data_IF_254337091139
#
_entry.id   IF_254337091139
#
_cell.length_a   1.000
_cell.length_b   1.000
_cell.length_c   1.000
_cell.angle_alpha   90.00
_cell.angle_beta   90.00
_cell.angle_gamma   90.00
#
_symmetry.space_group_name_H-M   'P 1'
#
loop_
_entity.id
_entity.type
_entity.pdbx_description
1 polymer ?
#
# COMPACT_ATOMS: atom_id res chain seq x y z
N UNK A 1 22.84 13.92 -26.77
CA UNK A 1 22.37 14.46 -25.70
C UNK A 1 21.73 13.76 -25.32
N UNK A 2 21.38 12.53 -23.73
CA UNK A 2 20.74 11.46 -23.22
C UNK A 2 20.26 11.85 -21.95
N UNK A 3 19.03 12.12 -22.33
CA UNK A 3 18.47 12.22 -20.78
C UNK A 3 18.32 11.32 -20.05
N UNK A 4 18.30 11.86 -18.63
CA UNK A 4 18.85 11.57 -17.29
C UNK A 4 17.35 10.86 -17.31
N UNK A 5 17.66 9.49 -16.63
CA UNK A 5 15.89 9.68 -16.32
C UNK A 5 16.00 9.67 -14.60
N UNK A 6 15.07 10.27 -14.23
CA UNK A 6 14.97 10.60 -12.32
C UNK A 6 14.17 9.36 -12.33
N UNK A 7 14.68 7.73 -12.14
CA UNK A 7 14.52 6.75 -11.29
C UNK A 7 14.56 7.20 -10.09
N UNK A 8 13.87 7.80 -8.97
CA UNK A 8 13.86 7.88 -7.83
C UNK A 8 14.10 6.56 -7.08
N UNK A 9 15.47 5.92 -6.23
CA UNK A 9 15.39 4.35 -6.02
C UNK A 9 14.54 4.88 -4.22
N UNK A 10 13.51 3.99 -4.84
CA UNK A 10 12.45 3.86 -3.70
C UNK A 10 12.91 3.12 -2.44
N UNK A 11 14.00 3.34 -2.13
CA UNK A 11 15.13 2.50 -0.49
C UNK A 11 13.87 2.34 0.37
N UNK A 12 13.63 0.64 0.55
CA UNK A 12 12.66 0.59 1.69
C UNK A 12 13.42 0.17 2.74
N UNK A 13 13.94 1.67 3.29
CA UNK A 13 15.01 1.54 4.30
C UNK A 13 13.87 1.89 5.61
N UNK A 14 13.21 0.80 5.95
CA UNK A 14 12.42 0.87 7.50
C UNK A 14 13.19 0.71 8.70
N UNK A 15 14.44 1.39 8.34
CA UNK A 15 15.19 1.94 9.72
C UNK A 15 15.18 3.08 10.48
N UNK A 16 14.53 4.05 10.03
CA UNK A 16 13.69 5.18 10.77
C UNK A 16 13.10 4.94 12.36
N UNK A 17 12.22 3.56 11.75
CA UNK A 17 10.58 3.50 12.91
C UNK A 17 10.95 2.59 14.57
N UNK A 18 12.42 1.67 14.30
CA UNK A 18 12.44 0.71 15.54
C UNK A 18 12.30 1.99 16.75
N UNK A 19 13.18 3.55 16.75
CA UNK A 19 13.14 4.32 18.03
C UNK A 19 11.76 4.17 18.55
N UNK A 20 10.86 4.98 17.14
CA UNK A 20 9.36 5.10 17.37
C UNK A 20 8.81 4.32 18.08
N UNK A 21 8.93 3.23 17.33
CA UNK A 21 8.00 1.83 17.63
C UNK A 21 7.66 1.27 19.11
N UNK A 22 8.78 1.65 19.94
CA UNK A 22 8.88 1.70 21.88
C UNK A 22 7.75 2.98 21.95
N UNK A 23 7.57 3.83 21.52
CA UNK A 23 7.31 5.33 21.78
C UNK A 23 5.43 5.49 21.50
N UNK A 24 5.00 4.24 20.33
CA UNK A 24 3.57 4.36 20.42
C UNK A 24 3.00 2.54 20.43
N UNK A 25 1.44 2.77 20.76
CA UNK A 25 1.07 1.55 21.00
C UNK A 25 0.29 0.97 20.15
N UNK A 26 0.04 0.08 19.69
CA UNK A 26 -1.34 -0.17 18.81
C UNK A 26 -2.26 -0.92 19.59
N UNK A 27 -3.68 0.00 18.80
CA UNK A 27 -5.00 -0.56 19.84
C UNK A 27 -5.69 -0.79 18.90
N UNK A 28 -6.97 -1.80 19.33
CA UNK A 28 -8.04 -1.49 18.25
C UNK A 28 -9.24 -1.21 19.12
N UNK A 29 -9.98 -0.34 18.50
CA UNK A 29 -11.53 0.10 19.64
C UNK A 29 -12.54 -0.55 18.64
N UNK A 30 -13.95 -0.29 18.93
CA UNK A 30 -14.87 -0.60 18.47
C UNK A 30 -16.25 0.65 17.76
N UNK A 31 -15.52 1.22 16.62
CA UNK A 31 -16.82 2.21 16.80
C UNK A 31 -18.05 1.82 16.60
N UNK A 32 -19.24 2.10 17.44
CA UNK A 32 -20.76 1.69 17.56
C UNK A 32 -21.13 2.72 16.12
N UNK A 33 -20.90 4.05 15.38
CA UNK A 33 -20.75 4.54 14.70
C UNK A 33 -20.61 4.35 13.05
N UNK A 34 -19.64 3.75 13.21
CA UNK A 34 -19.55 2.58 11.78
C UNK A 34 -19.57 1.54 12.14
N UNK A 35 -19.83 1.05 13.03
CA UNK A 35 -19.73 -0.35 13.11
C UNK A 35 -18.85 -1.77 12.67
N UNK A 36 -17.61 -0.79 13.04
CA UNK A 36 -16.36 -1.31 12.58
C UNK A 36 -15.50 -1.35 13.59
N UNK A 37 -14.90 -2.60 13.13
CA UNK A 37 -13.26 -2.47 14.58
C UNK A 37 -12.31 -1.21 13.42
N UNK A 38 -11.77 -0.75 14.48
CA UNK A 38 -10.69 0.87 14.05
C UNK A 38 -9.48 0.02 14.64
N UNK A 39 -8.17 -0.10 13.83
CA UNK A 39 -7.15 0.09 14.32
C UNK A 39 -6.08 1.19 14.32
N UNK A 40 -5.75 1.38 15.78
CA UNK A 40 -5.20 2.99 15.80
C UNK A 40 -3.64 2.78 16.29
N UNK A 41 -2.66 3.67 16.27
CA UNK A 41 -1.38 3.88 16.28
C UNK A 41 -1.23 5.20 17.12
N UNK A 42 -1.01 4.62 18.84
CA UNK A 42 -0.87 5.80 19.76
C UNK A 42 0.32 6.57 20.09
N UNK A 43 0.44 7.02 20.46
CA UNK A 43 1.91 7.72 21.48
C UNK A 43 1.46 7.52 22.28
N UNK A 44 2.25 6.77 23.70
CA UNK A 44 2.30 6.08 24.53
C UNK A 44 2.41 7.22 25.43
N UNK A 45 3.06 8.32 25.20
CA UNK A 45 3.50 9.53 26.28
C UNK A 45 2.42 10.82 26.12
N UNK A 46 1.87 11.36 25.11
CA UNK A 46 0.73 11.68 24.84
C UNK A 46 -0.64 11.83 24.59
N UNK A 47 -0.90 10.09 24.92
CA UNK A 47 -1.94 9.56 24.29
C UNK A 47 -2.66 9.94 22.94
N UNK A 48 -1.97 10.55 21.94
CA UNK A 48 -2.63 11.05 20.60
C UNK A 48 -2.37 10.32 19.56
N UNK A 49 -3.33 9.96 19.03
CA UNK A 49 -3.53 8.90 17.82
C UNK A 49 -2.70 9.56 16.55
N UNK A 50 -1.74 8.71 16.37
CA UNK A 50 -0.95 9.10 14.93
C UNK A 50 -1.39 8.66 14.15
N UNK A 51 -1.76 7.56 13.62
CA UNK A 51 -1.59 7.03 12.61
C UNK A 51 -3.42 5.81 13.00
N UNK A 52 -4.42 5.65 11.93
CA UNK A 52 -5.53 5.11 12.14
C UNK A 52 -6.23 4.65 11.15
N UNK A 53 -6.21 3.24 10.86
CA UNK A 53 -6.11 2.14 9.81
C UNK A 53 -7.56 1.32 9.82
N UNK A 54 -8.74 1.33 8.98
CA UNK A 54 -9.72 0.39 9.32
C UNK A 54 -9.97 -1.20 10.05
N UNK A 55 -10.57 -1.79 9.35
CA UNK A 55 -10.35 -3.25 10.13
C UNK A 55 -9.97 -4.38 9.33
N UNK A 56 -9.00 -5.25 9.88
CA UNK A 56 -8.49 -6.04 9.26
C UNK A 56 -8.54 -6.67 8.21
N UNK A 57 -10.36 -6.98 8.29
CA UNK A 57 -10.95 -7.95 6.91
C UNK A 57 -10.58 -6.60 5.90
N UNK A 58 -10.50 -5.42 6.13
CA UNK A 58 -10.86 -4.13 5.08
C UNK A 58 -9.71 -3.97 4.38
N UNK A 59 -8.53 -4.17 5.25
CA UNK A 59 -7.00 -4.25 5.04
C UNK A 59 -6.41 -5.17 4.42
N UNK A 60 -6.69 -6.77 4.66
CA UNK A 60 -6.94 -7.53 3.28
C UNK A 60 -7.17 -7.69 2.21
N UNK A 61 -8.63 -7.31 2.30
CA UNK A 61 -9.26 -7.57 1.24
C UNK A 61 -8.78 -6.23 0.04
N UNK A 62 -8.32 -5.09 0.81
CA UNK A 62 -7.73 -3.69 -0.10
C UNK A 62 -6.11 -4.71 -0.23
N UNK A 63 -5.66 -5.60 0.37
CA UNK A 63 -3.85 -5.97 -0.54
C UNK A 63 -4.39 -7.02 -1.14
N UNK A 64 -5.35 -7.83 -1.28
CA UNK A 64 -5.80 -8.89 -2.38
C UNK A 64 -6.30 -8.17 -3.35
N UNK A 65 -6.94 -7.10 -3.39
CA UNK A 65 -7.49 -6.89 -5.07
C UNK A 65 -6.14 -5.87 -5.50
N UNK A 66 -5.54 -5.44 -4.18
CA UNK A 66 -4.24 -4.63 -5.14
C UNK A 66 -3.65 -5.71 -5.64
N UNK A 67 -3.34 -6.85 -5.22
CA UNK A 67 -2.05 -8.12 -5.67
C UNK A 67 -3.10 -8.61 -6.96
N UNK A 68 -4.40 -8.76 -6.84
CA UNK A 68 -5.00 -9.50 -8.45
C UNK A 68 -4.73 -8.39 -9.61
N UNK A 69 -4.95 -6.91 -9.62
CA UNK A 69 -4.71 -6.05 -9.87
C UNK A 69 -3.05 -5.63 -10.45
N UNK A 70 -2.34 -5.83 -9.92
CA UNK A 70 -0.83 -6.03 -10.17
C UNK A 70 -0.34 -7.27 -10.86
N UNK A 71 -1.18 -8.03 -10.98
CA UNK A 71 -0.77 -9.36 -11.63
C UNK A 71 -1.55 -9.57 -13.01
N UNK A 72 -2.60 -9.00 -13.10
CA UNK A 72 -3.37 -8.20 -14.46
C UNK A 72 -2.74 -7.12 -15.46
N UNK A 73 -2.17 -6.24 -14.48
CA UNK A 73 -1.12 -5.35 -15.36
C UNK A 73 -0.04 -5.86 -15.81
N UNK A 74 0.74 -6.99 -14.95
CA UNK A 74 1.42 -7.85 -15.45
C UNK A 74 1.46 -8.87 -16.71
N UNK A 75 0.32 -9.64 -16.77
CA UNK A 75 0.13 -9.95 -17.51
C UNK A 75 -0.40 -9.67 -19.18
N UNK A 76 -1.07 -8.32 -18.88
CA UNK A 76 -0.81 -7.04 -19.68
C UNK A 76 0.09 -6.87 -20.89
N UNK A 77 0.95 -6.47 -19.95
CA UNK A 77 2.48 -6.36 -20.56
C UNK A 77 2.98 -7.56 -21.46
N UNK A 78 2.84 -8.72 -20.51
CA UNK A 78 3.08 -9.86 -20.66
C UNK A 78 2.44 -10.66 -22.39
N UNK A 79 1.47 -9.92 -22.71
CA UNK A 79 0.84 -10.14 -23.80
C UNK A 79 1.58 -9.50 -24.93
N UNK A 80 2.54 -9.78 -25.94
CA UNK A 80 2.77 -9.45 -26.53
C UNK A 80 1.60 -8.62 -27.76
N UNK A 81 1.48 -7.31 -27.61
CA UNK A 81 0.90 -6.27 -28.33
C UNK A 81 0.66 -7.31 -29.96
N UNK A 82 0.10 -7.42 -30.28
CA UNK A 82 -0.24 -7.87 -31.57
C UNK A 82 -0.25 -6.96 -33.06
N UNK A 83 0.74 -6.26 -33.03
CA UNK A 83 0.55 -5.08 -33.89
C UNK A 83 -0.16 -5.45 -35.40
N UNK A 84 -1.23 -5.12 -35.67
CA UNK A 84 -2.16 -5.59 -36.99
C UNK A 84 -1.01 -4.94 -37.96
N UNK A 85 -0.08 -6.15 -38.31
CA UNK A 85 0.53 -5.76 -39.77
C UNK A 85 -0.49 -5.66 -40.30
N UNK A 86 -1.30 -4.92 -41.28
CA UNK A 86 -2.17 -4.75 -42.22
C UNK A 86 -1.18 -5.21 -43.57
N UNK A 87 -2.19 -6.55 -43.94
CA UNK A 87 -1.15 -7.47 -45.25
C UNK A 87 -1.73 -7.06 -46.10
N UNK A 88 -1.34 -5.42 -46.46
CA UNK A 88 -2.22 -5.00 -48.16
C UNK A 88 -0.92 -5.62 -49.04
N UNK A 89 -2.01 -6.36 -50.00
CA UNK A 89 -1.79 -6.61 -51.73
C UNK A 89 0.08 -6.88 -51.66
#
# INVERSE_FOLDING_TARGET
MTAADPGTPVRNDSQLNVANDLSVSHQAYYDRAAAALVFQVVNRKTDQVVTQYPDEAVLRRRAYFNTLDLQKDLQKEDTPRVVPTDRIA
#
